data_IF_347746027041
#
_entry.id   IF_347746027041
#
_cell.length_a   1.000
_cell.length_b   1.000
_cell.length_c   1.000
_cell.angle_alpha   90.00
_cell.angle_beta   90.00
_cell.angle_gamma   90.00
#
_symmetry.space_group_name_H-M   'P 1'
#
loop_
_entity.id
_entity.type
_entity.pdbx_description
1 polymer ?
#
# COMPACT_ATOMS: atom_id res chain seq x y z
N UNK A 1 -4.51 -5.87 -0.75
CA UNK A 1 -5.05 -4.78 -1.21
C UNK A 1 -4.65 -3.83 0.55
N UNK A 2 -4.77 -2.40 0.49
CA UNK A 2 -4.69 -1.70 0.96
C UNK A 2 -5.72 -0.84 1.25
N UNK A 3 -6.60 -0.70 2.37
CA UNK A 3 -7.80 -0.09 2.89
C UNK A 3 -9.08 -0.08 1.49
N UNK A 4 -9.14 -2.09 1.40
CA UNK A 4 -10.27 -2.23 0.51
C UNK A 4 -11.71 -1.68 0.73
N UNK A 5 -12.10 -1.68 2.10
CA UNK A 5 -13.41 -0.91 1.94
C UNK A 5 -13.65 0.11 2.80
N UNK A 6 -14.55 1.66 2.47
CA UNK A 6 -14.65 2.90 2.97
C UNK A 6 -14.85 3.22 4.22
N UNK A 7 -15.45 1.67 4.81
CA UNK A 7 -15.86 1.71 6.44
C UNK A 7 -14.36 1.71 7.16
N UNK A 8 -12.93 1.50 6.69
CA UNK A 8 -11.90 1.11 7.34
C UNK A 8 -10.91 2.60 7.91
N UNK A 9 -10.76 2.87 8.80
CA UNK A 9 -9.71 4.04 8.78
C UNK A 9 -7.94 3.77 8.80
N UNK A 10 -7.59 4.70 8.65
CA UNK A 10 -6.01 4.26 8.01
C UNK A 10 -5.24 2.95 9.33
N UNK A 11 -5.51 2.95 10.51
CA UNK A 11 -4.78 1.94 11.48
C UNK A 11 -5.38 0.69 11.20
N UNK A 12 -7.10 0.54 11.07
CA UNK A 12 -7.30 -0.52 10.63
C UNK A 12 -7.03 -1.26 9.38
N UNK A 13 -7.01 -0.17 8.32
CA UNK A 13 -6.29 -0.63 7.09
C UNK A 13 -5.02 -1.24 7.20
N UNK A 14 -4.21 -0.76 8.06
CA UNK A 14 -2.82 -1.59 8.27
C UNK A 14 -2.33 -2.30 9.12
N UNK A 15 -3.47 -2.58 10.18
CA UNK A 15 -3.69 -4.00 10.53
C UNK A 15 -3.99 -4.97 9.78
N UNK A 16 -5.43 -4.72 9.35
CA UNK A 16 -5.56 -5.81 8.33
C UNK A 16 -4.70 -6.02 6.96
N UNK A 17 -4.22 -4.96 6.54
CA UNK A 17 -2.75 -5.28 5.65
C UNK A 17 -1.88 -6.54 5.88
N UNK A 18 -1.51 -6.11 7.60
CA UNK A 18 -0.46 -6.67 7.65
C UNK A 18 -1.04 -8.11 8.31
N UNK A 19 -2.22 -8.22 8.59
CA UNK A 19 -2.69 -10.04 8.92
C UNK A 19 -2.71 -10.82 7.70
N UNK A 20 -2.92 -9.93 6.30
CA UNK A 20 -2.80 -10.57 5.22
C UNK A 20 -1.63 -10.77 4.95
N UNK A 21 -0.79 -9.98 5.06
CA UNK A 21 0.71 -10.19 4.64
C UNK A 21 1.43 -11.72 5.88
N UNK A 22 1.32 -11.34 7.15
CA UNK A 22 1.41 -12.63 8.02
C UNK A 22 0.38 -13.94 7.95
N UNK A 23 -0.43 -13.61 7.12
CA UNK A 23 -1.46 -15.23 6.87
C UNK A 23 -0.83 -16.16 5.65
N UNK A 24 -0.54 -15.04 4.68
CA UNK A 24 0.55 -15.37 3.29
C UNK A 24 1.37 -15.50 3.92
N UNK A 25 2.30 -14.99 4.63
CA UNK A 25 4.05 -15.20 4.93
C UNK A 25 4.11 -17.21 5.57
N UNK A 26 2.89 -17.11 6.82
CA UNK A 26 2.80 -18.60 7.05
C UNK A 26 2.26 -19.47 6.31
N UNK A 27 1.67 -19.67 5.67
CA UNK A 27 0.94 -20.26 4.31
C UNK A 27 1.73 -20.83 3.42
N UNK A 28 3.11 -19.46 2.88
CA UNK A 28 4.20 -20.14 2.47
C UNK A 28 5.04 -20.77 2.98
N UNK A 29 5.67 -20.60 4.86
CA UNK A 29 6.14 -21.69 4.97
C UNK A 29 5.59 -23.16 5.82
N UNK A 30 4.37 -22.93 6.05
CA UNK A 30 3.26 -24.24 6.26
C UNK A 30 3.85 -25.35 4.92
N UNK A 31 3.14 -24.84 3.81
CA UNK A 31 3.25 -25.47 2.97
C UNK A 31 4.70 -25.38 1.84
N UNK A 32 6.05 -25.30 2.20
CA UNK A 32 7.42 -25.23 1.88
C UNK A 32 7.20 -24.09 0.43
N UNK A 33 6.04 -23.66 0.40
CA UNK A 33 6.12 -22.55 -0.44
C UNK A 33 6.68 -20.96 -0.98
N UNK A 34 7.23 -20.41 -1.75
CA UNK A 34 7.99 -19.21 -1.65
C UNK A 34 6.97 -18.35 -1.92
N UNK A 35 6.34 -17.15 -1.25
CA UNK A 35 5.39 -16.11 -1.36
C UNK A 35 5.87 -15.04 -1.89
N UNK A 36 5.64 -14.16 -2.42
CA UNK A 36 5.67 -12.36 -2.97
C UNK A 36 4.61 -11.84 -2.76
N UNK A 37 4.57 -10.75 -1.84
CA UNK A 37 3.05 -9.87 -1.79
C UNK A 37 3.19 -8.94 -2.86
N UNK A 38 1.68 -8.92 -3.22
CA UNK A 38 2.00 -7.59 -3.99
C UNK A 38 1.14 -6.82 -3.49
N UNK A 39 1.03 -5.17 -2.98
CA UNK A 39 0.08 -4.58 -1.73
C UNK A 39 0.45 -3.51 -3.39
N UNK A 40 -1.48 -3.35 -3.77
CA UNK A 40 -1.78 -1.91 -3.94
C UNK A 40 -2.89 -1.56 -2.63
N UNK A 41 -2.47 -0.32 -3.17
CA UNK A 41 -3.36 0.65 -2.45
C UNK A 41 -4.74 0.74 -3.05
N UNK A 42 -5.96 0.98 -2.50
CA UNK A 42 -6.77 1.21 -2.87
C UNK A 42 -7.21 2.77 -3.39
N UNK A 43 -7.58 2.93 -4.59
CA UNK A 43 -7.96 4.41 -5.00
C UNK A 43 -9.29 4.36 -5.43
N UNK A 44 -10.02 5.86 -5.59
CA UNK A 44 -11.06 5.81 -6.53
C UNK A 44 -11.50 6.12 -7.79
N UNK A 45 -11.86 4.75 -8.35
CA UNK A 45 -12.03 5.09 -9.77
C UNK A 45 -12.74 6.02 -10.59
N UNK A 46 -13.02 6.34 -11.43
CA UNK A 46 -13.33 7.32 -12.38
C UNK A 46 -14.81 6.14 -12.98
N UNK A 47 -16.03 6.59 -12.89
CA UNK A 47 -17.00 5.79 -14.02
C UNK A 47 -17.73 4.41 -13.54
N UNK A 48 -16.92 4.30 -12.02
CA UNK A 48 -17.76 2.60 -11.53
C UNK A 48 -18.75 2.74 -10.53
N UNK A 49 -19.40 1.75 -10.43
CA UNK A 49 -20.88 1.92 -9.08
C UNK A 49 -20.58 2.25 -7.69
N UNK A 50 -19.17 2.10 -7.59
CA UNK A 50 -18.52 2.40 -5.95
C UNK A 50 -17.95 3.39 -5.95
N UNK A 51 -18.12 4.08 -6.98
CA UNK A 51 -17.39 6.01 -7.05
C UNK A 51 -18.56 6.40 -6.16
N UNK A 52 -19.33 6.50 -6.54
CA UNK A 52 -20.33 7.48 -5.65
C UNK A 52 -20.08 7.00 -4.08
N UNK A 53 -20.31 5.72 -3.65
CA UNK A 53 -20.41 5.03 -2.60
C UNK A 53 -19.30 5.23 -1.77
N UNK A 54 -17.97 5.46 -2.26
CA UNK A 54 -16.67 5.99 -1.69
C UNK A 54 -16.75 7.39 -1.30
N UNK A 55 -17.11 7.92 -2.35
CA UNK A 55 -17.43 9.56 -2.23
C UNK A 55 -17.98 9.88 -1.01
N UNK A 56 -19.34 9.40 -1.20
CA UNK A 56 -20.77 9.41 -0.16
C UNK A 56 -20.51 9.03 0.92
N UNK A 57 -19.43 8.38 1.42
CA UNK A 57 -18.77 7.43 3.01
C UNK A 57 -17.62 8.78 3.22
N UNK A 58 -17.00 10.04 2.54
CA UNK A 58 -16.16 10.35 3.04
C UNK A 58 -14.45 9.60 2.40
N UNK A 59 -14.62 8.88 1.84
CA UNK A 59 -13.92 7.80 2.23
C UNK A 59 -12.43 8.72 1.28
N UNK A 60 -11.51 8.23 1.84
CA UNK A 60 -10.22 8.85 1.95
C UNK A 60 -8.91 8.05 1.47
N UNK A 61 -8.26 7.75 0.05
CA UNK A 61 -7.14 6.62 0.14
C UNK A 61 -6.13 6.61 0.90
N UNK A 62 -5.34 5.48 1.25
CA UNK A 62 -4.58 5.17 2.00
C UNK A 62 -3.11 6.24 1.66
N UNK A 63 -2.57 6.37 2.99
CA UNK A 63 -1.57 7.49 3.00
C UNK A 63 -0.35 6.56 2.59
N UNK A 64 0.63 7.26 1.98
CA UNK A 64 2.31 6.93 1.34
C UNK A 64 2.57 6.18 2.70
N UNK A 65 2.29 6.40 4.11
CA UNK A 65 3.02 6.19 5.75
C UNK A 65 2.07 5.01 5.60
N UNK A 66 1.17 4.75 5.21
CA UNK A 66 0.22 3.47 5.63
C UNK A 66 1.05 2.58 4.72
N UNK A 67 1.36 2.73 3.46
CA UNK A 67 2.14 2.04 2.59
C UNK A 67 3.27 1.39 3.56
N UNK A 68 4.43 2.63 3.48
CA UNK A 68 5.58 2.38 4.06
C UNK A 68 5.49 1.67 5.72
N UNK A 69 4.39 1.48 6.54
CA UNK A 69 4.57 0.95 7.83
C UNK A 69 4.30 -0.93 6.81
N UNK A 70 3.29 -1.05 5.97
CA UNK A 70 3.29 -2.31 5.52
C UNK A 70 4.22 -2.90 5.24
N UNK A 71 5.01 -2.38 4.16
CA UNK A 71 6.48 -2.68 3.48
C UNK A 71 7.33 -3.18 4.82
N UNK A 72 7.64 -2.11 5.50
CA UNK A 72 8.58 -2.50 7.37
C UNK A 72 8.11 -3.84 7.46
N UNK A 73 7.02 -4.10 7.85
CA UNK A 73 6.45 -5.47 8.42
C UNK A 73 6.38 -6.49 7.82
N UNK A 74 6.60 -6.22 6.12
CA UNK A 74 6.78 -7.39 5.57
C UNK A 74 8.29 -7.90 5.36
N UNK A 75 9.33 -6.66 5.72
CA UNK A 75 10.32 -6.98 6.09
C UNK A 75 11.08 -7.57 7.03
N UNK A 76 10.26 -7.19 8.22
CA UNK A 76 10.60 -7.95 9.44
C UNK A 76 9.94 -9.60 9.17
N UNK A 77 9.62 -9.49 8.65
CA UNK A 77 8.80 -11.27 8.28
C UNK A 77 9.98 -11.88 7.50
N UNK A 78 10.53 -10.98 6.53
CA UNK A 78 11.48 -11.68 5.34
C UNK A 78 10.98 -12.04 4.32
N UNK A 79 9.63 -11.59 4.33
CA UNK A 79 8.53 -11.95 2.96
C UNK A 79 8.70 -11.03 1.78
N UNK A 80 9.05 -10.95 0.72
CA UNK A 80 9.17 -9.75 -0.65
C UNK A 80 8.04 -9.65 -0.68
N UNK A 81 7.84 -8.25 -0.70
CA UNK A 81 6.51 -7.06 -1.28
C UNK A 81 6.82 -6.09 -2.13
N UNK A 82 5.99 -6.40 -3.41
CA UNK A 82 5.65 -5.75 -4.68
C UNK A 82 4.95 -4.79 -4.26
N UNK A 83 5.03 -2.83 -4.43
CA UNK A 83 4.09 -2.05 -4.37
C UNK A 83 3.45 -1.57 -5.66
N UNK A 84 2.43 -1.56 -6.22
CA UNK A 84 1.90 -0.94 -6.81
C UNK A 84 1.14 0.67 -6.84
N UNK A 85 1.80 1.58 -7.38
CA UNK A 85 1.37 2.98 -6.79
C UNK A 85 0.96 3.50 -8.31
N UNK A 86 -0.39 2.74 -8.84
CA UNK A 86 -0.69 3.25 -9.79
C UNK A 86 -2.15 3.16 -9.98
N UNK A 87 -3.04 4.54 -10.19
CA UNK A 87 -3.92 4.74 -10.35
C UNK A 87 -4.64 3.76 -12.08
N UNK A 88 -3.63 3.65 -12.75
CA UNK A 88 -4.04 3.40 -14.16
C UNK A 88 -4.87 4.31 -15.22
N UNK A 89 -4.65 5.97 -14.78
CA UNK A 89 -5.09 6.72 -15.13
C UNK A 89 -6.76 6.99 -15.04
N UNK A 90 -7.04 5.82 -13.80
CA UNK A 90 -8.44 6.02 -13.55
C UNK A 90 -9.07 6.89 -12.37
N UNK A 91 -8.27 7.03 -11.32
CA UNK A 91 -8.38 7.81 -10.62
C UNK A 91 -9.31 9.29 -10.41
N UNK A 92 -10.04 9.31 -10.01
CA UNK A 92 -10.97 10.69 -10.17
C UNK A 92 -10.01 11.68 -9.15
N UNK A 93 -10.17 13.24 -9.51
CA UNK A 93 -8.86 14.13 -9.12
C UNK A 93 -9.46 14.02 -7.11
N UNK A 94 -7.74 13.84 -6.88
CA UNK A 94 -7.74 13.45 -5.39
C UNK A 94 -7.87 12.35 -5.10
N UNK A 95 -8.88 11.28 -6.12
CA UNK A 95 -8.90 10.00 -5.56
C UNK A 95 -7.80 8.79 -5.31
N UNK A 96 -7.06 9.58 -6.04
CA UNK A 96 -5.13 8.54 -5.58
C UNK A 96 -4.37 8.44 -4.23
N UNK A 97 -3.51 7.86 -3.72
CA UNK A 97 -3.32 8.10 -2.56
C UNK A 97 -2.22 9.09 -2.17
N UNK A 98 -2.85 8.97 -0.52
CA UNK A 98 -2.57 10.80 -0.44
C UNK A 98 -1.13 10.67 0.57
N UNK A 99 -0.29 11.63 0.60
CA UNK A 99 1.03 11.78 1.04
C UNK A 99 1.46 12.86 1.88
N UNK A 100 0.57 12.63 3.26
CA UNK A 100 0.54 14.02 4.33
C UNK A 100 1.47 14.00 4.89
N UNK A 101 2.64 14.75 5.30
CA UNK A 101 4.14 15.35 5.49
C UNK A 101 5.12 14.30 5.09
N UNK A 102 4.47 13.86 4.15
CA UNK A 102 6.21 13.65 3.03
C UNK A 102 5.92 14.21 1.23
N UNK A 103 6.92 14.36 0.76
CA UNK A 103 7.49 14.69 -1.00
C UNK A 103 6.34 13.81 -1.57
N UNK A 104 5.32 13.38 -1.85
CA UNK A 104 4.85 12.62 -2.87
C UNK A 104 5.64 12.51 -4.13
N UNK A 105 6.43 12.96 -5.05
CA UNK A 105 7.12 12.64 -5.90
C UNK A 105 8.36 11.63 -5.47
N UNK A 106 9.10 12.24 -4.27
CA UNK A 106 9.96 11.35 -4.16
C UNK A 106 9.50 9.84 -3.36
N UNK A 107 8.46 10.44 -2.56
CA UNK A 107 7.83 8.99 -1.87
C UNK A 107 7.63 7.89 -2.77
N UNK A 108 7.12 7.98 -3.74
CA UNK A 108 6.26 6.99 -4.54
C UNK A 108 7.84 6.77 -5.55
N UNK A 109 8.72 7.41 -5.80
CA UNK A 109 9.92 7.02 -6.59
C UNK A 109 10.68 5.86 -5.82
N UNK A 110 10.62 6.59 -4.61
CA UNK A 110 11.86 5.53 -3.57
C UNK A 110 11.25 4.54 -3.10
N UNK A 111 9.53 4.39 -3.17
CA UNK A 111 8.74 2.83 -2.88
C UNK A 111 9.17 2.08 -4.35
N UNK A 112 8.33 3.16 -5.45
CA UNK A 112 8.52 1.93 -6.48
C UNK A 112 10.24 1.60 -7.18
N UNK A 113 11.17 2.26 -6.66
CA UNK A 113 12.34 1.73 -6.98
C UNK A 113 12.93 0.92 -5.75
N UNK A 114 12.30 0.40 -4.42
CA UNK A 114 12.41 -0.32 -3.40
C UNK A 114 12.20 -1.78 -4.30
N UNK A 115 11.00 -2.17 -5.14
CA UNK A 115 10.69 -2.75 -5.18
C UNK A 115 11.55 -3.90 -6.08
N UNK A 116 12.92 -3.54 -6.59
CA UNK A 116 13.95 -3.71 -7.23
C UNK A 116 15.06 -4.21 -6.18
N UNK A 117 15.41 -3.79 -5.41
CA UNK A 117 16.10 -3.95 -4.46
C UNK A 117 15.95 -4.22 -2.92
N UNK A 118 14.40 -4.46 -2.53
CA UNK A 118 13.91 -4.62 -1.69
C UNK A 118 14.57 -4.07 0.05
N UNK A 119 15.39 -3.37 0.10
CA UNK A 119 15.99 -2.44 1.26
C UNK A 119 15.31 -1.54 1.61
N UNK A 120 14.52 -1.35 2.27
CA UNK A 120 13.76 -0.13 3.39
C UNK A 120 14.76 0.55 4.00
N UNK A 121 16.30 0.24 4.78
CA UNK A 121 16.69 1.48 5.20
C UNK A 121 17.36 2.55 3.93
N UNK A 122 17.46 1.69 2.34
CA UNK A 122 17.97 2.71 1.15
C UNK A 122 16.75 3.29 0.82
N UNK A 123 15.89 2.94 0.85
CA UNK A 123 13.85 3.55 0.71
C UNK A 123 14.12 4.46 1.57
N UNK A 124 13.62 4.54 2.73
CA UNK A 124 13.52 5.62 3.93
C UNK A 124 14.57 6.48 3.74
N UNK A 125 15.98 6.18 3.48
CA UNK A 125 16.68 7.64 3.04
C UNK A 125 16.53 8.39 2.29
N UNK A 126 15.93 7.57 0.98
CA UNK A 126 15.84 8.21 -0.21
C UNK A 126 14.11 9.32 0.06
N UNK A 127 13.64 8.85 0.88
CA UNK A 127 12.22 9.79 1.18
C UNK A 127 12.62 10.97 1.98
N UNK A 128 13.88 10.80 2.38
CA UNK A 128 14.45 12.14 3.87
C UNK A 128 14.94 12.95 3.38
N UNK A 129 16.15 12.27 2.37
CA UNK A 129 16.99 13.24 1.09
C UNK A 129 16.06 14.07 0.51
#
# INVERSE_FOLDING_TARGET
MLKPHPSLNEEEAIVEAKNGVQELADLGKAYDVPVSIHLNPTYIAEGCSLTNEMLDSGFQPPELTSVIKVIEFAGQLKTPIYVGLDDEGQAVEGGTFRSTGLNKEKAVKAILDFNRHQDFKRMMKEINS
#
